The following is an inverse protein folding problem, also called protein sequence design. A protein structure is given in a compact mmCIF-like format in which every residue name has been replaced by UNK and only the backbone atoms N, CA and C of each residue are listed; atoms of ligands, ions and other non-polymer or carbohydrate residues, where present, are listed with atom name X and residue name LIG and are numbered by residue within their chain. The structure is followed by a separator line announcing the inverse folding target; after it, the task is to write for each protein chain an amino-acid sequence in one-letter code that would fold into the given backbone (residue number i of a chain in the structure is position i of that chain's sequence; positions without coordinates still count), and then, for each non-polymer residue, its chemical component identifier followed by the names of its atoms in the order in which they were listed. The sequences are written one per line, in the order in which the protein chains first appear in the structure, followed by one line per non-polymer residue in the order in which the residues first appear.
data_IF_236032297858
#
_entry.id   IF_236032297858
#
_cell.length_a   1.000
_cell.length_b   1.000
_cell.length_c   1.000
_cell.angle_alpha   90.00
_cell.angle_beta   90.00
_cell.angle_gamma   90.00
#
_symmetry.space_group_name_H-M   'P 1'
#
loop_
_entity.id
_entity.type
_entity.pdbx_description
1 polymer ?
#
# COMPACT_ATOMS: atom_id res chain seq x y z
N UNK A 1 -1.67 1.63 13.74
CA UNK A 1 -0.62 1.08 13.29
C UNK A 1 -0.83 1.27 11.80
N UNK A 2 -0.18 0.77 10.91
CA UNK A 2 0.04 1.58 9.32
C UNK A 2 -1.18 -0.34 8.45
N UNK A 3 -1.48 0.44 7.28
CA UNK A 3 -1.72 -1.16 6.65
C UNK A 3 -0.53 -0.97 5.80
N UNK A 4 -0.43 -2.28 5.50
CA UNK A 4 0.89 -2.55 4.07
C UNK A 4 0.12 -3.14 2.22
N UNK A 5 0.71 -2.94 2.02
CA UNK A 5 1.00 -3.79 0.87
C UNK A 5 1.28 -4.89 0.52
N UNK A 6 1.51 -5.92 0.51
CA UNK A 6 1.81 -7.01 0.26
C UNK A 6 2.37 -7.81 -1.39
N UNK A 7 2.72 -8.95 -1.57
CA UNK A 7 3.61 -9.48 -2.95
C UNK A 7 2.21 -9.45 -3.80
N UNK A 8 0.76 -9.83 -3.50
CA UNK A 8 -0.19 -9.96 -4.42
C UNK A 8 -0.30 -8.38 -5.26
N UNK A 9 0.30 -7.73 -4.94
CA UNK A 9 -0.29 -6.36 -6.00
C UNK A 9 1.13 -6.14 -7.16
N UNK A 10 2.02 -7.44 -7.04
CA UNK A 10 3.21 -6.95 -8.03
C UNK A 10 2.26 -7.32 -9.61
N UNK A 11 2.75 -6.13 -9.98
CA UNK A 11 2.66 -6.44 -11.64
C UNK A 11 0.76 -6.35 -12.10
N UNK A 12 -0.17 -6.33 -10.80
CA UNK A 12 -1.48 -6.06 -11.03
C UNK A 12 -1.36 -4.49 -10.68
N UNK A 13 -1.37 -3.74 -9.50
CA UNK A 13 -1.67 -2.58 -9.63
C UNK A 13 -2.66 -1.87 -10.19
N UNK A 14 -3.92 -2.34 -9.58
CA UNK A 14 -5.31 -2.28 -9.65
C UNK A 14 -6.10 -0.75 -9.53
N UNK A 15 -5.66 0.14 -8.46
CA UNK A 15 -5.77 1.18 -7.68
C UNK A 15 -6.86 1.41 -6.91
N UNK A 16 -8.10 0.09 -6.70
CA UNK A 16 -9.20 0.25 -5.88
C UNK A 16 -9.18 0.98 -5.16
N UNK A 17 -7.75 0.87 -3.96
CA UNK A 17 -7.53 1.38 -2.55
C UNK A 17 -7.15 2.06 -2.69
N UNK A 18 -6.88 3.48 -3.94
CA UNK A 18 -6.73 5.08 -3.96
C UNK A 18 -7.68 5.61 -3.79
N UNK A 19 -8.69 4.97 -4.37
CA UNK A 19 -9.88 5.96 -4.80
C UNK A 19 -10.80 5.83 -3.36
N UNK A 20 -10.37 5.12 -2.18
CA UNK A 20 -11.03 4.90 -0.71
C UNK A 20 -9.73 5.58 0.47
N UNK A 21 -8.99 5.53 0.03
CA UNK A 21 -8.12 6.37 1.11
C UNK A 21 -8.39 7.83 1.67
N UNK A 22 -9.11 8.22 2.59
CA UNK A 22 -9.31 8.99 2.92
C UNK A 22 -8.37 10.46 3.06
N UNK A 23 -7.38 10.25 3.29
CA UNK A 23 -5.73 10.45 3.75
C UNK A 23 -4.89 10.20 2.21
N UNK A 24 -5.36 10.15 1.52
CA UNK A 24 -4.42 9.61 0.02
C UNK A 24 -2.84 9.02 0.23
N UNK A 25 -2.92 8.26 1.62
CA UNK A 25 -1.76 7.98 1.59
C UNK A 25 -1.03 7.06 1.08
N UNK A 26 -1.83 6.15 -0.29
CA UNK A 26 -1.37 5.89 -0.83
C UNK A 26 -0.14 5.24 -2.44
N UNK A 27 0.50 5.11 -2.02
CA UNK A 27 1.72 5.75 -3.69
C UNK A 27 1.71 4.75 -4.56
N UNK A 28 2.21 5.25 -6.16
CA UNK A 28 2.30 4.02 -6.50
C UNK A 28 3.65 4.08 -7.08
N UNK A 29 4.52 3.04 -7.25
CA UNK A 29 5.98 2.66 -7.42
C UNK A 29 5.76 2.15 -8.65
N UNK A 30 7.01 1.53 -9.36
CA UNK A 30 7.43 0.76 -10.50
C UNK A 30 6.59 -0.26 -10.60
N UNK A 31 6.24 -1.44 -9.51
CA UNK A 31 5.85 -2.62 -9.93
C UNK A 31 4.70 -3.25 -8.96
N UNK A 32 4.60 -2.30 -7.62
CA UNK A 32 3.33 -2.39 -6.70
C UNK A 32 2.77 -0.93 -6.07
N UNK A 33 1.78 -0.70 -5.56
CA UNK A 33 1.60 0.75 -4.89
C UNK A 33 2.21 0.63 -3.44
N UNK A 34 2.09 1.35 -2.31
CA UNK A 34 2.46 1.09 -1.32
C UNK A 34 2.05 2.59 -1.02
N UNK A 35 1.54 2.07 0.79
CA UNK A 35 1.19 2.69 1.86
C UNK A 35 2.38 3.25 2.72
N UNK A 36 2.27 4.75 2.65
CA UNK A 36 3.20 5.18 3.67
C UNK A 36 2.58 5.48 5.11
N UNK A 37 3.37 4.68 5.91
CA UNK A 37 3.00 4.55 7.26
C UNK A 37 2.97 5.41 8.28
N UNK A 38 3.42 6.51 8.26
CA UNK A 38 3.11 7.68 9.15
C UNK A 38 1.86 8.78 8.52
N UNK A 39 1.38 7.97 7.09
CA UNK A 39 0.21 9.08 6.92
C UNK A 39 -0.81 8.06 7.42
N UNK A 40 -0.72 6.75 6.96
CA UNK A 40 -2.23 6.11 7.03
C UNK A 40 -2.65 6.36 8.53
N UNK A 41 -3.75 6.34 8.75
CA UNK A 41 -4.66 6.79 10.11
C UNK A 41 -5.33 5.36 10.00
N UNK A 42 -5.02 3.88 10.01
CA UNK A 42 -5.68 2.50 10.42
C UNK A 42 -6.98 2.39 10.21
N UNK A 43 -7.45 3.29 9.03
CA UNK A 43 -9.43 3.40 8.73
C UNK A 43 -9.40 2.19 8.04
N UNK A 44 -8.66 0.82 7.66
CA UNK A 44 -8.95 -0.33 7.29
C UNK A 44 -10.04 -0.30 5.75
N UNK A 45 -10.48 1.39 5.60
CA UNK A 45 -11.50 1.41 4.04
C UNK A 45 -10.46 0.55 3.03
N UNK A 46 -9.07 0.53 2.51
CA UNK A 46 -8.19 -0.11 1.31
C UNK A 46 -8.45 -1.10 1.34
N UNK A 47 -8.66 -2.10 2.64
CA UNK A 47 -8.22 -3.87 2.60
C UNK A 47 -9.54 -4.05 1.66
N UNK A 48 -10.92 -3.85 1.96
CA UNK A 48 -11.67 -5.02 1.37
C UNK A 48 -11.73 -4.52 0.25
N UNK A 49 -11.09 -3.17 -0.37
CA UNK A 49 -10.88 -3.06 -2.18
C UNK A 49 -10.38 -3.80 -3.22
N UNK A 50 -9.29 -3.96 -2.43
CA UNK A 50 -8.01 -5.49 -3.46
C UNK A 50 -8.90 -6.04 -3.34
N UNK A 51 -8.46 -5.90 -5.00
CA UNK A 51 -9.86 -7.45 -5.55
C UNK A 51 -8.89 -8.54 -5.18
N UNK A 52 -7.24 -8.59 -5.16
CA UNK A 52 -6.19 -9.44 -4.95
C UNK A 52 -6.20 -9.59 -3.33
N UNK A 53 -6.54 -9.36 -2.85
CA UNK A 53 -6.40 -8.85 -1.07
C UNK A 53 -4.59 -9.33 -1.00
N UNK A 54 -4.42 -7.94 -1.37
CA UNK A 54 -2.76 -7.46 -0.99
C UNK A 54 -2.79 -7.03 0.43
N UNK A 55 -3.81 -6.35 0.63
CA UNK A 55 -3.76 -5.01 2.00
C UNK A 55 -3.75 -5.83 3.49
N UNK A 56 -3.07 -5.64 4.64
CA UNK A 56 -3.28 -6.23 5.19
C UNK A 56 -2.99 -5.36 6.78
N UNK A 57 -3.60 -5.20 7.71
CA UNK A 57 -2.46 -4.25 8.51
C UNK A 57 -1.43 -4.97 9.37
N UNK A 58 -0.48 -4.60 9.41
CA UNK A 58 0.61 -4.71 10.11
C UNK A 58 0.86 -5.90 10.98
N UNK A 59 -0.25 -6.17 12.05
CA UNK A 59 0.22 -7.20 12.97
C UNK A 59 -0.84 -8.44 12.70
N UNK A 60 -1.35 -8.65 11.38
CA UNK A 60 -2.35 -9.56 10.65
C UNK A 60 -1.28 -9.61 9.49
N UNK A 61 -0.29 -9.51 8.88
CA UNK A 61 0.41 -9.84 7.88
C UNK A 61 0.85 -11.05 8.09
N UNK A 62 0.72 -12.06 6.81
CA UNK A 62 0.95 -13.38 7.30
C UNK A 62 2.63 -13.43 7.34
N UNK A 63 3.13 -14.75 7.95
CA UNK A 63 4.42 -14.44 7.89
C UNK A 63 5.31 -14.37 6.58
N UNK A 64 5.11 -15.33 5.49
CA UNK A 64 6.04 -14.75 4.69
C UNK A 64 6.26 -13.11 3.73
N UNK A 65 5.23 -12.57 4.21
CA UNK A 65 5.35 -11.26 3.54
C UNK A 65 6.02 -9.67 4.96
N UNK A 66 6.17 -10.41 6.35
CA UNK A 66 6.59 -9.49 6.72
C UNK A 66 7.56 -8.60 6.81
N UNK A 67 8.24 -8.75 5.47
CA UNK A 67 9.44 -8.21 4.95
C UNK A 67 8.45 -6.80 4.22
N UNK A 68 7.06 -6.67 3.75
CA UNK A 68 6.64 -5.73 3.19
C UNK A 68 6.16 -4.65 3.90
N UNK A 69 6.58 -4.69 5.18
CA UNK A 69 6.30 -3.97 6.24
C UNK A 69 7.19 -2.75 6.20
N UNK A 70 8.72 -3.64 6.20
CA UNK A 70 9.69 -2.61 6.00
C UNK A 70 10.22 -1.97 4.81
N UNK A 71 9.51 -2.92 3.49
CA UNK A 71 9.74 -2.59 2.38
C UNK A 71 8.58 -0.78 1.74
N UNK A 72 7.09 -0.73 2.62
CA UNK A 72 6.70 -0.09 2.52
C UNK A 72 6.62 0.92 3.05
N UNK A 73 7.89 0.94 4.10
CA UNK A 73 8.68 2.64 4.55
C UNK A 73 9.52 2.88 3.84
N UNK A 74 10.49 1.94 3.34
CA UNK A 74 11.68 1.87 3.26
C UNK A 74 11.93 2.58 1.74
N UNK A 75 11.21 2.39 0.99
CA UNK A 75 10.39 2.76 0.00
C UNK A 75 10.66 4.81 -0.57
N UNK A 76 10.24 5.25 0.67
CA UNK A 76 9.90 6.65 0.65
C UNK A 76 11.25 7.46 0.98
N UNK A 77 12.26 6.65 1.47
CA UNK A 77 13.62 7.01 1.72
C UNK A 77 14.57 6.52 0.79
N UNK A 78 14.55 6.08 -0.20
CA UNK A 78 15.35 5.50 -1.67
C UNK A 78 15.51 6.46 -2.43
N UNK A 79 16.25 6.10 -3.64
CA UNK A 79 16.55 7.23 -4.49
C UNK A 79 15.61 7.18 -5.67
N UNK A 80 14.69 6.75 -5.41
CA UNK A 80 13.53 6.65 -6.81
C UNK A 80 12.17 6.32 -6.01
N UNK A 81 11.97 7.27 -4.95
CA UNK A 81 10.27 7.52 -3.97
C UNK A 81 9.31 6.86 -5.09
N UNK A 82 7.99 6.15 -4.13
CA UNK A 82 6.91 6.44 -5.78
C UNK A 82 6.17 7.71 -5.24
N UNK A 83 5.42 7.35 -6.87
CA UNK A 83 4.54 8.97 -6.74
C UNK A 83 3.37 8.66 -6.43
N UNK A 84 2.17 9.86 -6.00
CA UNK A 84 0.79 10.17 -6.11
C UNK A 84 0.50 9.32 -7.27
N UNK A 85 -0.31 8.15 -7.35
CA UNK A 85 -1.19 7.48 -8.76
C UNK A 85 -1.72 8.95 -9.19
N UNK A 86 -2.08 8.29 -10.31
CA UNK A 86 -3.21 9.18 -11.20
C UNK A 86 -4.35 8.91 -11.22
N UNK A 87 -5.56 9.51 -9.73
CA UNK A 87 -6.83 9.25 -9.72
C UNK A 87 -7.45 9.09 -11.20
N UNK A 88 -7.62 7.90 -11.22
CA UNK A 88 -9.00 7.79 -12.39
C UNK A 88 -10.59 9.15 -12.41
N UNK A 89 -10.20 9.55 -13.38
CA UNK A 89 -11.13 10.92 -13.68
C UNK A 89 -12.92 9.94 -13.66
#
# INVERSE_FOLDING_TARGET
MAYIIAEPCIDVKDRACVDVCPVDCIYEGERMLYIHPDECIDCGACEPECPVTAIFPEEDTPPQWKEYIAINKDIFTSDTPPGKPQKKA
#
